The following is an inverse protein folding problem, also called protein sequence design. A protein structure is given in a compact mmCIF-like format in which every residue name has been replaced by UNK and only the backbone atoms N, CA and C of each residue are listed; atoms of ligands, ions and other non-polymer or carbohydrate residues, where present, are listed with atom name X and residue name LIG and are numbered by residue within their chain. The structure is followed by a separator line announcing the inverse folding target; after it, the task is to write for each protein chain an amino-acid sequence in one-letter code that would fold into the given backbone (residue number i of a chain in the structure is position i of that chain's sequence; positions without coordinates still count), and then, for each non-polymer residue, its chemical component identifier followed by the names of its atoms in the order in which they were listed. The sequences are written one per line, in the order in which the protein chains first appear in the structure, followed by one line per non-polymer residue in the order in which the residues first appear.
data_IF_850532143089
#
_entry.id   IF_850532143089
#
_cell.length_a   1.000
_cell.length_b   1.000
_cell.length_c   1.000
_cell.angle_alpha   90.00
_cell.angle_beta   90.00
_cell.angle_gamma   90.00
#
_symmetry.space_group_name_H-M   'P 1'
#
loop_
_entity.id
_entity.type
_entity.pdbx_description
1 polymer ?
#
# COMPACT_ATOMS: atom_id res chain seq x y z
N UNK A 1 -16.24 -0.71 -27.76
CA UNK A 1 -17.34 -1.99 -27.13
C UNK A 1 -16.44 -2.48 -25.72
N UNK A 2 -17.04 -2.69 -24.69
CA UNK A 2 -16.89 -3.41 -23.45
C UNK A 2 -16.55 -4.96 -23.47
N UNK A 3 -15.69 -5.06 -22.99
CA UNK A 3 -15.14 -6.46 -22.94
C UNK A 3 -15.83 -7.25 -22.20
N UNK A 4 -16.62 -8.38 -22.34
CA UNK A 4 -17.50 -9.14 -21.63
C UNK A 4 -16.50 -10.76 -21.02
N UNK A 5 -16.43 -10.81 -19.87
CA UNK A 5 -15.77 -11.90 -19.46
C UNK A 5 -16.40 -12.85 -19.33
N UNK A 6 -16.00 -14.29 -19.40
CA UNK A 6 -16.68 -15.58 -18.34
C UNK A 6 -16.32 -15.45 -16.97
N UNK A 7 -17.74 -16.17 -16.37
CA UNK A 7 -17.61 -16.03 -15.21
C UNK A 7 -16.02 -16.73 -14.50
N UNK A 8 -15.72 -17.71 -15.54
CA UNK A 8 -14.34 -18.56 -14.76
C UNK A 8 -13.28 -17.42 -14.81
N UNK A 9 -13.00 -16.76 -15.79
CA UNK A 9 -12.00 -15.94 -16.63
C UNK A 9 -12.38 -14.82 -15.27
N UNK A 10 -13.14 -14.09 -14.97
CA UNK A 10 -13.37 -13.38 -13.70
C UNK A 10 -12.78 -13.80 -12.31
N UNK A 11 -12.78 -14.90 -11.80
CA UNK A 11 -12.68 -15.47 -11.25
C UNK A 11 -11.08 -15.54 -10.40
N UNK A 12 -10.62 -15.84 -12.26
CA UNK A 12 -9.50 -16.14 -12.38
C UNK A 12 -8.55 -15.02 -12.41
N UNK A 13 -9.09 -13.56 -12.66
CA UNK A 13 -8.47 -12.17 -13.01
C UNK A 13 -8.67 -11.84 -10.83
N UNK A 14 -9.77 -11.81 -10.43
CA UNK A 14 -10.29 -11.78 -9.01
C UNK A 14 -9.62 -12.71 -7.91
N UNK A 15 -9.08 -13.89 -8.48
CA UNK A 15 -8.27 -15.20 -7.71
C UNK A 15 -9.52 -15.33 -6.77
N UNK A 16 -10.81 -15.40 -6.81
CA UNK A 16 -11.68 -15.79 -5.95
C UNK A 16 -12.28 -17.26 -6.33
N UNK A 17 -12.81 -17.73 -5.42
CA UNK A 17 -13.92 -18.87 -6.11
C UNK A 17 -14.98 -18.91 -6.75
N UNK A 18 -15.64 -19.48 -7.79
CA UNK A 18 -16.83 -19.18 -8.11
C UNK A 18 -17.88 -18.81 -7.60
N UNK A 19 -18.04 -19.71 -6.17
CA UNK A 19 -19.13 -19.26 -5.20
C UNK A 19 -19.14 -17.47 -5.18
N UNK A 20 -18.09 -17.36 -4.65
CA UNK A 20 -17.88 -16.10 -3.98
C UNK A 20 -18.35 -15.06 -5.31
N UNK A 21 -17.65 -15.34 -6.33
CA UNK A 21 -18.21 -14.61 -7.79
C UNK A 21 -20.02 -14.64 -7.45
N UNK A 22 -20.43 -15.42 -7.53
CA UNK A 22 -22.06 -15.83 -7.52
C UNK A 22 -22.30 -14.94 -6.51
N UNK A 23 -22.46 -14.79 -5.40
CA UNK A 23 -22.89 -14.34 -3.77
C UNK A 23 -22.66 -12.83 -4.48
N UNK A 24 -21.39 -12.60 -5.07
CA UNK A 24 -21.28 -10.84 -4.92
C UNK A 24 -22.30 -10.25 -6.38
N UNK A 25 -22.62 -11.45 -7.41
CA UNK A 25 -23.48 -10.92 -8.56
C UNK A 25 -24.62 -10.56 -7.77
N UNK A 26 -25.48 -11.78 -6.74
CA UNK A 26 -26.54 -11.72 -6.26
C UNK A 26 -26.36 -10.38 -5.36
N UNK A 27 -25.55 -10.15 -4.87
CA UNK A 27 -25.38 -8.96 -3.73
C UNK A 27 -25.28 -7.88 -4.63
N UNK A 28 -25.41 -7.64 -5.76
CA UNK A 28 -25.06 -6.06 -6.68
C UNK A 28 -23.74 -6.17 -6.63
N UNK A 29 -23.16 -6.48 -5.95
CA UNK A 29 -21.23 -5.57 -5.79
C UNK A 29 -21.12 -6.08 -7.11
N UNK A 30 -21.27 -6.62 -7.78
CA UNK A 30 -20.83 -6.93 -9.27
C UNK A 30 -21.74 -7.16 -10.08
N UNK A 31 -22.25 -6.24 -11.21
CA UNK A 31 -23.00 -6.46 -12.34
C UNK A 31 -22.26 -7.22 -13.52
N UNK A 32 -23.90 -8.08 -13.66
CA UNK A 32 -23.73 -9.35 -14.42
C UNK A 32 -24.47 -9.19 -15.78
N UNK A 33 -24.28 -9.31 -17.19
CA UNK A 33 -25.27 -8.98 -18.12
C UNK A 33 -25.58 -10.67 -18.30
N UNK A 34 -26.95 -11.05 -18.49
CA UNK A 34 -27.16 -12.61 -18.82
C UNK A 34 -27.50 -12.50 -20.40
N UNK A 35 -26.67 -13.40 -21.14
CA UNK A 35 -27.00 -13.83 -22.65
C UNK A 35 -28.40 -14.61 -22.62
N UNK A 36 -28.60 -14.18 -23.58
CA UNK A 36 -30.13 -14.75 -24.05
C UNK A 36 -30.22 -16.64 -23.56
N UNK A 37 -29.17 -17.61 -23.65
CA UNK A 37 -28.58 -18.74 -23.16
C UNK A 37 -28.72 -18.64 -21.95
N UNK A 38 -28.75 -17.89 -20.75
CA UNK A 38 -28.55 -18.09 -19.38
C UNK A 38 -27.55 -17.58 -18.40
N UNK A 39 -26.24 -17.59 -19.60
CA UNK A 39 -25.06 -17.79 -19.08
C UNK A 39 -24.62 -15.75 -18.61
N UNK A 40 -24.34 -16.35 -17.52
CA UNK A 40 -23.62 -14.40 -17.10
C UNK A 40 -22.59 -14.18 -18.38
N UNK A 41 -22.31 -12.89 -18.36
CA UNK A 41 -21.30 -12.16 -18.69
C UNK A 41 -20.36 -10.67 -17.49
N UNK A 42 -19.48 -11.03 -17.35
CA UNK A 42 -19.23 -9.83 -16.23
C UNK A 42 -18.31 -9.01 -16.90
N UNK A 43 -18.92 -7.73 -17.18
CA UNK A 43 -18.20 -6.58 -18.16
C UNK A 43 -16.68 -6.09 -17.12
N UNK A 44 -15.48 -5.93 -18.08
CA UNK A 44 -14.19 -6.10 -18.02
C UNK A 44 -14.32 -4.56 -16.53
N UNK A 45 -15.01 -3.74 -16.89
CA UNK A 45 -15.49 -2.36 -16.10
C UNK A 45 -15.13 -3.08 -14.76
N UNK A 46 -16.20 -3.96 -14.39
CA UNK A 46 -16.58 -4.05 -12.96
C UNK A 46 -15.49 -5.00 -12.64
N UNK A 47 -15.08 -5.80 -12.90
CA UNK A 47 -13.89 -6.51 -12.80
C UNK A 47 -12.26 -5.08 -12.20
N UNK A 48 -12.25 -4.83 -13.36
CA UNK A 48 -11.24 -3.64 -13.10
C UNK A 48 -11.41 -3.02 -12.03
N UNK A 49 -12.84 -2.55 -11.44
CA UNK A 49 -12.87 -1.75 -10.64
C UNK A 49 -12.58 -2.15 -8.90
N UNK A 50 -12.08 -3.94 -8.86
CA UNK A 50 -12.28 -4.98 -7.97
C UNK A 50 -10.68 -5.24 -8.04
N UNK A 51 -9.85 -5.00 -9.34
CA UNK A 51 -8.79 -5.35 -9.16
C UNK A 51 -7.69 -4.21 -8.70
N UNK A 52 -8.59 -2.82 -9.17
CA UNK A 52 -7.81 -1.34 -9.23
C UNK A 52 -7.91 -1.22 -7.58
N UNK A 53 -8.96 -2.02 -6.79
CA UNK A 53 -9.36 -2.11 -5.18
C UNK A 53 -8.58 -3.23 -4.89
N UNK A 54 -7.77 -4.13 -5.23
CA UNK A 54 -6.62 -4.64 -4.59
C UNK A 54 -5.65 -3.09 -4.24
N UNK A 55 -5.79 -2.84 -2.95
CA UNK A 55 -5.26 -1.42 -2.27
C UNK A 55 -4.05 -0.86 -3.14
N UNK A 56 -4.47 -0.31 -3.71
CA UNK A 56 -2.51 0.51 -3.72
C UNK A 56 -1.85 0.56 -2.87
N UNK A 57 -0.39 -0.20 -2.90
CA UNK A 57 -0.03 -0.51 -1.41
C UNK A 57 0.52 1.31 -0.93
N UNK A 58 -0.45 1.46 0.24
CA UNK A 58 -0.36 2.69 0.90
C UNK A 58 1.64 2.65 1.27
N UNK A 59 2.27 3.14 1.16
CA UNK A 59 3.61 3.59 1.41
C UNK A 59 3.94 5.13 2.25
N UNK A 60 4.15 4.95 3.40
CA UNK A 60 5.04 5.92 3.71
C UNK A 60 6.52 6.26 4.00
N UNK A 61 6.73 7.30 3.41
CA UNK A 61 8.41 7.75 3.77
C UNK A 61 8.84 8.43 5.01
N UNK A 62 9.79 7.90 5.21
CA UNK A 62 10.63 7.79 6.53
C UNK A 62 12.01 8.70 6.23
N UNK A 63 12.49 9.94 6.55
CA UNK A 63 13.71 9.93 6.88
C UNK A 63 14.15 11.27 7.43
N UNK A 64 15.76 10.67 7.41
CA UNK A 64 16.05 11.29 9.19
C UNK A 64 17.86 11.85 8.91
N UNK A 65 18.24 13.07 9.31
CA UNK A 65 18.96 13.61 9.27
C UNK A 65 19.59 14.33 10.91
N UNK A 66 20.94 14.05 10.73
CA UNK A 66 21.44 14.33 11.95
C UNK A 66 21.52 15.60 12.89
N UNK A 67 21.60 16.76 11.54
CA UNK A 67 21.50 18.05 11.46
C UNK A 67 20.85 18.68 10.39
N UNK A 68 20.40 20.17 11.25
CA UNK A 68 19.42 21.17 10.06
C UNK A 68 20.16 21.27 9.06
N UNK A 69 21.96 21.16 9.31
CA UNK A 69 22.18 21.61 8.17
C UNK A 69 22.62 20.65 6.78
N UNK A 70 22.01 19.46 6.71
CA UNK A 70 21.71 18.60 6.11
C UNK A 70 20.72 18.27 5.79
N UNK A 71 20.02 19.51 5.05
CA UNK A 71 18.51 19.02 4.59
C UNK A 71 18.52 18.57 3.61
N UNK A 72 19.30 19.55 2.31
CA UNK A 72 19.51 19.01 1.48
C UNK A 72 19.54 17.37 1.25
N UNK A 73 20.20 16.85 2.24
CA UNK A 73 20.25 15.43 1.75
C UNK A 73 18.70 14.78 2.24
N UNK A 74 18.11 15.55 3.27
CA UNK A 74 16.58 15.58 3.67
C UNK A 74 16.07 15.15 2.05
N UNK A 75 16.24 16.69 1.47
CA UNK A 75 15.14 16.50 0.56
C UNK A 75 15.78 15.05 -0.88
N UNK A 76 16.69 14.62 -0.74
CA UNK A 76 17.37 13.96 -2.01
C UNK A 76 16.82 12.48 -1.55
N UNK A 77 17.05 12.00 -0.30
CA UNK A 77 16.31 11.02 0.62
C UNK A 77 14.85 10.91 0.01
N UNK A 78 13.68 12.14 0.30
CA UNK A 78 12.42 12.22 -0.52
C UNK A 78 12.18 11.62 -1.28
N UNK A 79 12.96 12.62 -2.28
CA UNK A 79 12.70 12.48 -3.55
C UNK A 79 13.09 11.08 -4.23
N UNK A 80 14.01 10.49 -3.76
CA UNK A 80 14.65 9.34 -4.14
C UNK A 80 13.58 8.12 -3.58
N UNK A 81 12.88 8.30 -2.39
CA UNK A 81 11.99 7.07 -2.37
C UNK A 81 10.47 7.53 -2.59
N UNK A 82 10.04 9.00 -2.98
CA UNK A 82 9.29 9.33 -3.62
C UNK A 82 9.15 8.42 -5.08
N UNK A 83 10.96 9.01 -5.94
CA UNK A 83 10.14 8.29 -7.16
C UNK A 83 10.43 6.68 -7.30
N UNK A 84 10.89 6.02 -6.24
CA UNK A 84 10.82 4.39 -6.05
C UNK A 84 9.43 3.84 -5.76
N UNK A 85 8.55 4.52 -5.03
CA UNK A 85 7.15 4.48 -4.83
C UNK A 85 6.64 4.70 -6.08
N UNK A 86 6.56 5.90 -6.68
CA UNK A 86 6.15 5.57 -8.01
C UNK A 86 6.21 4.86 -8.73
N UNK A 87 7.35 4.18 -9.36
CA UNK A 87 7.85 3.24 -9.85
C UNK A 87 7.27 1.98 -9.58
N UNK A 88 7.04 1.82 -8.10
CA UNK A 88 6.66 0.14 -7.56
C UNK A 88 5.15 0.82 -8.26
N UNK A 89 4.22 1.34 -8.31
CA UNK A 89 2.63 1.65 -7.94
C UNK A 89 2.38 1.98 -6.73
N UNK A 90 3.28 2.05 -5.99
CA UNK A 90 2.88 2.49 -4.49
C UNK A 90 1.81 4.11 -3.98
N UNK A 91 1.18 4.20 -2.98
CA UNK A 91 0.30 5.56 -2.91
C UNK A 91 1.14 5.32 -2.05
N UNK A 92 1.66 7.33 -1.88
CA UNK A 92 2.49 7.62 -1.07
C UNK A 92 1.62 8.67 -0.14
N UNK A 93 1.21 8.14 1.16
CA UNK A 93 0.09 8.58 2.26
C UNK A 93 0.90 9.67 3.27
N UNK A 94 1.75 9.66 3.59
CA UNK A 94 2.73 10.86 4.40
C UNK A 94 4.11 10.68 3.98
N UNK A 95 4.51 11.59 4.25
CA UNK A 95 6.23 12.30 4.02
C UNK A 95 6.77 12.72 5.26
N UNK A 96 7.33 11.55 6.22
CA UNK A 96 7.87 12.27 7.66
C UNK A 96 9.48 12.40 7.27
N UNK A 97 9.44 13.30 7.81
CA UNK A 97 10.99 14.08 8.51
C UNK A 97 11.24 14.26 9.90
N UNK A 98 12.48 14.03 10.14
CA UNK A 98 13.53 14.31 11.35
C UNK A 98 14.74 15.07 11.21
N UNK A 99 14.97 15.92 12.24
CA UNK A 99 16.29 16.08 12.29
C UNK A 99 16.66 16.23 13.56
N UNK A 100 17.35 15.21 13.70
CA UNK A 100 17.65 14.30 15.17
C UNK A 100 18.69 13.00 15.18
N UNK A 101 19.34 12.63 16.57
CA UNK A 101 20.03 11.73 16.40
C UNK A 101 19.58 10.21 16.09
N UNK A 102 19.88 9.14 15.66
CA UNK A 102 19.60 8.18 15.43
C UNK A 102 19.03 7.19 16.85
N UNK A 103 19.57 7.62 17.89
CA UNK A 103 19.33 7.30 19.35
C UNK A 103 18.32 7.87 20.21
N UNK A 104 17.70 9.02 19.63
CA UNK A 104 16.48 9.80 20.31
C UNK A 104 14.84 8.89 19.88
N UNK A 105 14.33 8.04 21.20
CA UNK A 105 13.69 7.63 20.69
C UNK A 105 12.27 8.61 20.48
N UNK A 106 12.06 9.69 21.15
CA UNK A 106 11.46 10.90 21.04
C UNK A 106 10.72 11.64 19.86
N UNK A 107 11.39 11.23 18.68
CA UNK A 107 11.30 11.82 17.58
C UNK A 107 9.64 11.89 17.15
N UNK A 108 9.79 12.83 16.50
CA UNK A 108 8.11 13.27 16.14
C UNK A 108 7.50 12.60 14.92
N UNK A 109 8.77 12.33 14.02
CA UNK A 109 8.08 11.80 12.58
C UNK A 109 8.21 10.48 12.57
N UNK A 110 8.99 9.99 13.88
CA UNK A 110 9.38 8.52 14.24
C UNK A 110 7.86 7.80 15.07
N UNK A 111 7.67 9.04 16.05
CA UNK A 111 6.07 8.52 16.76
C UNK A 111 5.00 8.46 15.81
N UNK A 112 4.95 9.31 15.12
CA UNK A 112 3.75 9.49 13.77
C UNK A 112 4.14 8.17 12.83
N UNK A 113 5.02 8.18 12.67
CA UNK A 113 5.05 6.52 12.11
C UNK A 113 4.15 5.47 12.65
N UNK A 114 4.61 5.37 14.03
CA UNK A 114 4.52 4.22 14.53
C UNK A 114 2.86 4.48 14.53
N UNK A 115 2.05 5.79 15.50
CA UNK A 115 1.02 5.72 15.23
C UNK A 115 -0.03 5.47 13.77
N UNK A 116 0.43 6.04 12.60
CA UNK A 116 -0.10 5.15 11.27
C UNK A 116 -0.08 3.76 11.09
N UNK A 117 1.41 3.46 11.13
CA UNK A 117 1.46 1.31 11.34
C UNK A 117 0.72 1.13 12.37
N UNK A 118 0.26 1.43 13.54
CA UNK A 118 -0.92 0.73 14.35
C UNK A 118 -1.78 1.36 13.78
N UNK A 119 -2.48 2.49 13.76
CA UNK A 119 -3.55 2.40 12.36
C UNK A 119 -3.80 1.91 11.50
N UNK A 120 -3.34 0.90 11.00
CA UNK A 120 -3.15 0.00 10.09
C UNK A 120 -3.74 1.13 8.75
N UNK A 121 -2.67 2.34 8.30
CA UNK A 121 -3.01 3.38 7.90
C UNK A 121 -2.19 3.40 6.85
N UNK A 122 -0.94 2.38 6.76
CA UNK A 122 -0.02 1.37 5.76
C UNK A 122 0.78 1.12 5.69
N UNK A 123 1.28 0.29 4.54
CA UNK A 123 0.58 -1.48 3.94
C UNK A 123 2.57 -1.58 3.90
N UNK A 124 3.29 -0.23 3.92
CA UNK A 124 4.51 -0.33 3.59
C UNK A 124 5.32 1.04 4.08
N UNK A 125 6.47 1.21 4.84
CA UNK A 125 7.08 2.15 5.40
C UNK A 125 8.66 1.92 4.07
N UNK A 126 8.83 3.15 3.90
CA UNK A 126 10.28 3.46 2.76
C UNK A 126 10.95 4.28 3.18
N UNK A 127 12.47 3.90 3.86
CA UNK A 127 13.54 4.16 4.29
C UNK A 127 14.67 4.26 2.97
N UNK A 128 15.66 5.09 3.03
CA UNK A 128 16.71 4.75 2.47
C UNK A 128 17.95 3.71 3.08
N UNK A 129 18.17 4.06 4.47
CA UNK A 129 19.01 3.08 5.16
C UNK A 129 18.25 2.72 6.09
N UNK A 130 19.01 1.60 6.98
CA UNK A 130 18.55 0.97 8.42
C UNK A 130 18.70 1.98 9.64
N UNK A 131 19.31 2.58 9.44
CA UNK A 131 20.57 3.48 10.67
C UNK A 131 19.42 5.03 10.33
N UNK A 132 18.73 5.27 9.22
CA UNK A 132 18.00 6.86 9.58
C UNK A 132 16.43 5.71 10.43
N UNK A 133 16.18 5.05 10.49
CA UNK A 133 14.99 4.42 11.49
C UNK A 133 15.46 4.52 12.54
N UNK A 134 16.42 3.80 12.81
CA UNK A 134 17.19 3.67 14.59
C UNK A 134 18.79 3.23 14.05
N UNK A 135 19.71 3.71 15.01
CA UNK A 135 20.79 3.37 15.10
C UNK A 135 20.81 1.40 15.69
N UNK A 136 20.15 1.63 16.87
CA UNK A 136 19.91 0.49 17.72
C UNK A 136 18.69 -0.05 17.72
N UNK A 137 18.10 -1.60 17.37
CA UNK A 137 17.18 -2.19 18.02
C UNK A 137 16.28 -2.34 16.58
N UNK A 138 16.27 -2.04 15.12
CA UNK A 138 15.93 -2.16 14.02
C UNK A 138 14.80 -3.11 13.93
N UNK A 139 15.53 -4.65 14.60
CA UNK A 139 14.93 -6.23 14.01
C UNK A 139 13.56 -5.59 15.29
N UNK A 140 13.82 -5.57 16.20
CA UNK A 140 12.39 -5.11 17.38
C UNK A 140 11.79 -4.02 16.17
N UNK A 141 11.59 -3.26 15.54
CA UNK A 141 10.74 -2.28 14.55
C UNK A 141 10.41 -3.44 13.59
N UNK A 142 10.86 -3.36 13.07
CA UNK A 142 10.60 -4.93 11.91
C UNK A 142 9.73 -5.87 12.26
N UNK A 143 10.30 -6.05 13.40
CA UNK A 143 9.21 -7.61 13.90
C UNK A 143 8.18 -6.78 14.05
N UNK A 144 8.28 -5.73 15.33
CA UNK A 144 6.98 -5.21 15.37
C UNK A 144 5.80 -4.57 14.24
N UNK A 145 6.84 -4.05 13.17
CA UNK A 145 5.93 -4.01 11.71
C UNK A 145 5.05 -5.21 11.33
N UNK A 146 5.41 -5.94 11.25
CA UNK A 146 5.69 -7.21 10.76
C UNK A 146 4.14 -8.00 11.29
N UNK A 147 4.19 -7.87 12.37
CA UNK A 147 2.78 -8.49 13.61
C UNK A 147 1.53 -7.82 13.09
N UNK A 148 1.76 -5.98 12.52
CA UNK A 148 0.74 -5.21 12.19
C UNK A 148 0.27 -5.42 10.67
N UNK A 149 1.01 -6.24 9.58
CA UNK A 149 1.38 -6.54 8.89
C UNK A 149 1.77 -5.16 7.65
N UNK A 150 2.35 -4.68 8.35
CA UNK A 150 3.97 -3.81 7.49
C UNK A 150 5.38 -4.06 6.76
#
# INVERSE_FOLDING_TARGET
MERLLRPKEACQLLSISYSTLLRWIREGKIRAVTTEGGKYRIPYSEIKKYLERREETRAVIYARVSSADQREDSERQVNYLTNYATAKGYKVVEVLKDVASGLNTGRKGLLRLFKLVEGRSVDVVLITYKDRLTRFGFEYIEEFFSTVGV
#
